data_IF_863251277739
#
_entry.id   IF_863251277739
#
_cell.length_a   1.000
_cell.length_b   1.000
_cell.length_c   1.000
_cell.angle_alpha   90.00
_cell.angle_beta   90.00
_cell.angle_gamma   90.00
#
_symmetry.space_group_name_H-M   'P 1'
#
loop_
_entity.id
_entity.type
_entity.pdbx_description
1 polymer ?
#
# COMPACT_ATOMS: atom_id res chain seq x y z
N UNK A 1 3.78 20.45 -8.76
CA UNK A 1 3.20 20.79 -10.28
C UNK A 1 3.24 21.83 -11.11
N UNK A 2 3.61 20.93 -12.50
CA UNK A 2 4.36 21.92 -13.55
C UNK A 2 3.69 21.27 -14.49
N UNK A 3 2.83 21.89 -14.81
CA UNK A 3 2.00 21.76 -16.22
C UNK A 3 2.96 21.60 -17.51
N UNK A 4 3.09 20.64 -18.22
CA UNK A 4 4.05 20.79 -19.70
C UNK A 4 2.53 20.74 -20.67
N UNK A 5 2.40 21.81 -21.04
CA UNK A 5 1.76 22.36 -21.86
C UNK A 5 2.05 22.52 -23.58
N UNK A 6 1.90 21.45 -24.53
CA UNK A 6 2.56 21.83 -25.64
C UNK A 6 1.83 22.33 -26.48
N UNK A 7 2.30 23.39 -26.53
CA UNK A 7 1.75 24.36 -27.86
C UNK A 7 2.91 24.70 -29.52
N UNK A 8 2.67 23.95 -30.05
CA UNK A 8 3.40 24.39 -31.16
C UNK A 8 2.40 23.86 -32.33
N UNK A 9 1.73 24.39 -32.78
CA UNK A 9 2.19 25.26 -34.63
C UNK A 9 2.48 24.84 -35.90
N UNK A 10 0.93 24.14 -36.23
CA UNK A 10 1.20 23.55 -38.09
C UNK A 10 1.95 25.13 -38.69
N UNK A 11 2.82 24.13 -39.42
CA UNK A 11 3.68 25.17 -40.78
C UNK A 11 2.61 24.21 -41.81
N UNK A 12 1.15 25.05 -42.21
CA UNK A 12 0.62 24.63 -43.46
C UNK A 12 1.14 25.16 -44.89
N UNK A 13 1.90 24.05 -45.00
CA UNK A 13 2.24 24.22 -46.84
C UNK A 13 1.08 23.46 -47.69
N UNK A 14 0.69 24.23 -48.82
CA UNK A 14 -0.10 24.23 -49.72
C UNK A 14 0.34 22.61 -50.13
N UNK A 15 -0.13 21.39 -49.80
CA UNK A 15 -0.44 20.55 -50.66
C UNK A 15 -1.74 20.56 -51.40
N UNK A 16 -2.13 19.75 -52.29
CA UNK A 16 -3.55 19.58 -53.02
C UNK A 16 -3.98 18.87 -52.22
N UNK A 17 -5.52 18.87 -51.75
CA UNK A 17 -5.98 17.46 -51.02
C UNK A 17 -5.83 16.14 -51.93
N UNK A 18 -5.54 15.01 -51.19
CA UNK A 18 -5.55 13.77 -51.88
C UNK A 18 -7.12 13.71 -52.17
N UNK A 19 -6.90 13.04 -53.68
CA UNK A 19 -8.09 12.37 -54.16
C UNK A 19 -9.06 11.92 -52.52
N UNK A 20 -10.54 11.74 -52.74
CA UNK A 20 -11.42 11.22 -51.55
C UNK A 20 -10.68 9.87 -52.12
N UNK A 21 -10.73 9.34 -50.51
CA UNK A 21 -9.89 7.78 -50.75
C UNK A 21 -11.62 7.20 -51.32
N UNK A 22 -11.36 5.97 -51.88
CA UNK A 22 -12.26 4.95 -52.53
C UNK A 22 -13.10 4.96 -51.53
N UNK A 23 -14.82 4.87 -51.25
CA UNK A 23 -15.44 4.11 -50.37
C UNK A 23 -14.65 3.15 -50.09
N UNK A 24 -15.21 2.70 -48.52
CA UNK A 24 -14.82 1.43 -47.74
C UNK A 24 -15.61 0.14 -48.63
N UNK A 25 -15.05 -0.75 -48.80
CA UNK A 25 -16.13 -1.72 -49.23
C UNK A 25 -17.35 -2.13 -48.43
N UNK A 26 -18.30 -2.04 -49.02
CA UNK A 26 -19.71 -2.25 -47.85
C UNK A 26 -19.38 -4.16 -46.94
N UNK A 27 -18.75 -3.12 -45.86
CA UNK A 27 -18.14 -4.30 -44.59
C UNK A 27 -19.36 -5.60 -44.81
N UNK A 28 -18.99 -6.62 -44.82
CA UNK A 28 -19.99 -7.45 -44.95
C UNK A 28 -20.07 -7.82 -43.23
N UNK A 29 -21.41 -7.70 -42.73
CA UNK A 29 -21.85 -7.67 -41.21
C UNK A 29 -21.50 -9.02 -40.43
N UNK A 30 -20.46 -8.81 -39.64
CA UNK A 30 -19.29 -10.04 -39.30
C UNK A 30 -20.57 -10.79 -38.73
N UNK A 31 -19.97 -12.01 -38.65
CA UNK A 31 -20.35 -13.58 -37.95
C UNK A 31 -21.13 -12.92 -36.32
N UNK A 32 -22.45 -13.83 -36.02
CA UNK A 32 -22.62 -13.66 -34.58
C UNK A 32 -21.34 -14.64 -33.81
N UNK A 33 -20.78 -15.67 -34.94
CA UNK A 33 -19.69 -16.42 -34.06
C UNK A 33 -18.73 -14.99 -34.00
N UNK A 34 -18.03 -14.46 -34.92
CA UNK A 34 -16.86 -13.48 -34.91
C UNK A 34 -17.29 -12.39 -34.53
N UNK A 35 -18.48 -11.53 -34.13
CA UNK A 35 -18.58 -10.96 -32.94
C UNK A 35 -18.47 -11.51 -31.37
N UNK A 36 -18.86 -12.77 -31.39
CA UNK A 36 -18.66 -13.63 -29.59
C UNK A 36 -17.32 -13.86 -30.09
N UNK A 37 -16.38 -14.09 -30.51
CA UNK A 37 -14.59 -14.34 -30.58
C UNK A 37 -13.90 -13.07 -30.20
N UNK A 38 -14.92 -11.92 -31.03
CA UNK A 38 -14.31 -10.79 -30.47
C UNK A 38 -14.33 -10.58 -28.95
N UNK A 39 -15.27 -9.88 -28.92
CA UNK A 39 -15.68 -10.16 -27.52
C UNK A 39 -14.79 -10.99 -26.70
N UNK A 40 -14.78 -12.48 -26.62
CA UNK A 40 -13.96 -13.14 -26.15
C UNK A 40 -12.37 -12.84 -26.06
N UNK A 41 -12.28 -12.11 -27.11
CA UNK A 41 -10.62 -11.74 -27.69
C UNK A 41 -10.43 -10.26 -26.37
N UNK A 42 -11.21 -9.67 -26.44
CA UNK A 42 -11.30 -8.10 -25.97
C UNK A 42 -11.29 -8.38 -24.51
N UNK A 43 -12.21 -9.42 -23.99
CA UNK A 43 -12.36 -9.99 -22.27
C UNK A 43 -10.92 -10.54 -21.90
N UNK A 44 -10.15 -11.44 -22.68
CA UNK A 44 -8.82 -11.85 -22.16
C UNK A 44 -8.24 -11.20 -22.47
N UNK A 45 -7.87 -10.10 -23.15
CA UNK A 45 -6.60 -8.61 -23.02
C UNK A 45 -7.32 -8.31 -22.05
N UNK A 46 -8.60 -7.85 -20.93
CA UNK A 46 -8.68 -7.39 -20.45
C UNK A 46 -8.78 -7.71 -18.80
N UNK A 47 -8.71 -9.29 -18.93
CA UNK A 47 -8.16 -10.10 -17.86
C UNK A 47 -6.86 -9.95 -17.91
N UNK A 48 -5.89 -10.10 -18.74
CA UNK A 48 -4.56 -10.10 -19.04
C UNK A 48 -4.29 -8.99 -18.07
N UNK A 49 -4.62 -7.29 -18.76
CA UNK A 49 -4.36 -6.51 -18.32
C UNK A 49 -4.73 -6.19 -16.55
N UNK A 50 -5.70 -6.55 -16.42
CA UNK A 50 -6.39 -6.43 -14.76
C UNK A 50 -5.12 -7.30 -14.15
N UNK A 51 -5.11 -7.96 -14.21
CA UNK A 51 -4.07 -9.52 -13.77
C UNK A 51 -2.53 -8.65 -13.27
N UNK A 52 -1.72 -7.91 -14.58
CA UNK A 52 -0.75 -7.38 -14.37
C UNK A 52 -0.98 -6.90 -13.48
N UNK A 53 -1.86 -5.81 -14.06
CA UNK A 53 -1.95 -4.56 -12.75
C UNK A 53 -1.77 -4.81 -11.72
N UNK A 54 -2.78 -5.63 -11.41
CA UNK A 54 -2.91 -6.10 -9.94
C UNK A 54 -1.30 -6.81 -9.12
N UNK A 55 -0.74 -7.81 -10.13
CA UNK A 55 0.75 -8.03 -9.42
C UNK A 55 1.52 -6.96 -9.19
N UNK A 56 1.73 -5.97 -10.07
CA UNK A 56 2.58 -5.07 -10.38
C UNK A 56 2.43 -4.62 -9.15
N UNK A 57 1.30 -3.97 -8.76
CA UNK A 57 0.81 -2.91 -7.83
C UNK A 57 0.90 -3.68 -6.04
N UNK A 58 0.30 -4.97 -6.17
CA UNK A 58 0.74 -5.87 -4.91
C UNK A 58 2.19 -6.00 -4.70
N UNK A 59 3.39 -6.40 -5.74
CA UNK A 59 4.17 -6.12 -5.10
C UNK A 59 4.88 -4.69 -5.02
N UNK A 60 4.58 -3.78 -5.22
CA UNK A 60 5.11 -2.18 -4.94
C UNK A 60 4.38 -2.10 -3.64
N UNK A 61 3.34 -2.37 -2.97
CA UNK A 61 2.70 -2.12 -2.21
C UNK A 61 3.94 -3.33 -1.16
N UNK A 62 3.84 -3.90 -1.39
CA UNK A 62 4.52 -5.26 -0.39
C UNK A 62 5.87 -5.08 -0.21
N UNK A 63 7.02 -4.01 -1.44
CA UNK A 63 8.14 -3.95 -0.89
C UNK A 63 7.94 -2.47 -0.31
N UNK A 64 6.58 -1.61 -0.51
CA UNK A 64 6.51 -0.05 0.54
C UNK A 64 6.68 -0.99 1.91
N UNK A 65 5.90 -2.08 2.37
CA UNK A 65 5.43 -2.63 3.92
C UNK A 65 6.54 -2.91 4.48
N UNK A 66 7.77 -3.85 3.87
CA UNK A 66 8.49 -4.56 3.75
C UNK A 66 10.09 -3.49 4.33
N UNK A 67 9.88 -2.28 3.04
CA UNK A 67 11.12 -1.01 4.20
C UNK A 67 10.19 -0.53 5.03
N UNK A 68 9.02 0.15 5.61
CA UNK A 68 8.84 0.17 6.74
C UNK A 68 9.23 -0.47 8.10
N UNK A 69 8.59 -1.81 7.57
CA UNK A 69 8.78 -3.07 8.79
C UNK A 69 10.31 -2.79 9.15
N UNK A 70 11.55 -3.10 7.93
CA UNK A 70 12.77 -3.00 8.06
C UNK A 70 13.21 -1.75 8.96
N UNK A 71 12.59 -0.56 8.66
CA UNK A 71 13.37 0.74 9.71
C UNK A 71 12.65 0.83 10.68
N UNK A 72 11.47 0.08 10.99
CA UNK A 72 10.76 0.32 12.49
C UNK A 72 11.56 -0.77 13.15
N UNK A 73 11.73 -2.26 12.86
CA UNK A 73 12.78 -3.16 13.54
C UNK A 73 14.16 -2.88 13.67
N UNK A 74 14.67 -1.92 13.04
CA UNK A 74 16.07 -1.57 13.08
C UNK A 74 16.20 -0.74 13.93
N UNK A 75 14.65 0.41 13.90
CA UNK A 75 14.80 1.32 15.11
C UNK A 75 14.29 1.06 16.25
N UNK A 76 13.14 0.05 16.44
CA UNK A 76 12.93 -0.32 17.62
C UNK A 76 14.31 -1.32 18.47
N UNK A 77 15.18 -2.06 17.64
CA UNK A 77 16.16 -2.65 17.93
C UNK A 77 17.41 -1.88 18.31
N UNK A 78 17.33 -0.63 17.77
CA UNK A 78 18.31 0.49 18.28
C UNK A 78 18.37 0.98 19.86
N UNK A 79 16.70 1.12 20.10
CA UNK A 79 16.25 1.74 21.36
C UNK A 79 16.08 0.66 22.13
N UNK A 80 15.59 -0.47 22.11
CA UNK A 80 15.94 -1.41 22.79
C UNK A 80 17.24 -1.76 23.34
N UNK A 81 18.42 -1.87 22.44
CA UNK A 81 19.90 -2.15 23.16
C UNK A 81 20.53 -1.15 23.55
N UNK A 82 19.91 0.50 23.49
CA UNK A 82 20.30 1.68 23.91
C UNK A 82 19.94 1.52 25.57
N UNK A 83 18.45 1.39 25.67
CA UNK A 83 17.93 1.48 26.88
C UNK A 83 18.94 0.39 28.06
N UNK A 84 19.08 -0.94 27.01
CA UNK A 84 19.68 -2.01 28.05
C UNK A 84 20.78 -1.31 28.54
N UNK A 85 21.34 -1.00 27.77
CA UNK A 85 23.09 -0.92 27.81
C UNK A 85 23.08 0.19 28.97
N UNK A 86 22.39 1.37 28.62
CA UNK A 86 22.22 2.31 30.11
C UNK A 86 21.41 1.59 31.23
N UNK A 87 20.80 0.82 30.84
CA UNK A 87 19.97 -0.05 32.22
C UNK A 87 21.37 -0.73 32.60
N UNK A 88 22.05 -1.44 32.38
CA UNK A 88 23.09 -1.86 32.97
C UNK A 88 23.96 -1.22 33.65
N UNK A 89 24.72 0.23 32.75
CA UNK A 89 25.76 0.48 33.08
C UNK A 89 25.10 1.40 34.24
N UNK A 90 23.84 2.10 34.26
CA UNK A 90 23.61 2.54 35.42
C UNK A 90 23.49 1.92 36.77
N UNK A 91 22.77 0.91 36.64
CA UNK A 91 22.75 -0.62 37.72
C UNK A 91 24.12 -0.60 38.36
N UNK A 92 25.53 -0.94 37.70
CA UNK A 92 26.78 -1.00 37.82
C UNK A 92 26.82 -0.18 38.93
N UNK A 93 26.85 1.26 38.21
CA UNK A 93 27.25 2.31 38.99
C UNK A 93 25.95 2.77 40.56
N UNK A 94 25.20 2.15 40.73
CA UNK A 94 24.38 2.21 41.73
C UNK A 94 24.80 1.24 42.85
N UNK A 95 25.50 0.10 42.13
CA UNK A 95 26.16 -0.93 43.31
C UNK A 95 27.67 -0.29 43.68
N UNK A 96 28.23 0.84 42.95
CA UNK A 96 29.05 1.47 44.09
C UNK A 96 28.87 2.25 45.28
N UNK A 97 27.31 2.51 45.42
CA UNK A 97 27.06 3.18 46.90
C UNK A 97 26.64 2.23 47.88
N UNK A 98 27.11 2.52 49.19
CA UNK A 98 26.96 2.48 50.18
C UNK A 98 25.87 1.55 50.65
N UNK A 99 25.03 0.80 50.77
CA UNK A 99 23.80 0.67 51.27
C UNK A 99 23.24 1.51 52.49
N UNK A 100 22.14 2.51 52.16
CA UNK A 100 21.46 3.40 52.83
C UNK A 100 19.88 3.14 52.60
N UNK A 101 19.37 3.92 53.54
CA UNK A 101 17.70 3.52 52.92
C UNK A 101 17.56 4.67 51.66
N UNK A 102 18.40 6.03 51.55
CA UNK A 102 18.12 6.84 50.72
C UNK A 102 18.78 5.81 49.37
N UNK A 103 19.62 5.31 49.38
CA UNK A 103 19.71 4.48 48.10
C UNK A 103 18.73 3.31 47.65
N UNK A 104 18.36 3.05 48.86
CA UNK A 104 17.60 1.36 48.81
C UNK A 104 16.55 1.78 47.73
N UNK A 105 15.84 3.27 48.26
CA UNK A 105 14.63 3.49 47.37
C UNK A 105 14.98 4.14 46.50
N UNK A 106 16.15 4.57 46.01
CA UNK A 106 16.65 4.87 44.69
C UNK A 106 16.82 3.91 43.44
N UNK A 107 17.42 2.48 44.27
CA UNK A 107 17.38 1.60 43.35
C UNK A 107 16.08 0.86 43.25
N UNK A 108 14.88 1.09 44.32
CA UNK A 108 13.61 0.56 44.02
C UNK A 108 12.81 1.01 42.94
N UNK A 109 12.75 2.30 42.91
CA UNK A 109 12.10 3.64 41.74
C UNK A 109 13.47 3.16 40.38
N UNK A 110 14.18 3.38 40.28
CA UNK A 110 15.05 2.92 39.18
C UNK A 110 14.47 1.80 38.29
N UNK A 111 14.47 0.30 39.25
CA UNK A 111 13.83 -0.85 38.71
C UNK A 111 12.27 -0.64 38.34
N UNK A 112 11.95 0.08 38.91
CA UNK A 112 10.07 0.67 38.30
C UNK A 112 10.41 1.51 37.01
N UNK A 113 11.60 2.27 36.92
CA UNK A 113 11.43 3.06 36.03
C UNK A 113 12.14 2.03 34.86
N UNK A 114 12.56 1.08 34.64
CA UNK A 114 13.39 -0.04 33.61
C UNK A 114 11.88 -0.69 32.91
N UNK A 115 11.18 -1.26 33.96
CA UNK A 115 9.90 -1.56 33.85
C UNK A 115 9.16 -0.66 32.97
N UNK A 116 8.69 0.16 33.26
CA UNK A 116 8.06 1.73 32.46
C UNK A 116 8.10 1.69 31.20
N UNK A 117 10.05 1.72 31.03
CA UNK A 117 10.72 2.09 29.72
C UNK A 117 10.28 0.66 29.05
N UNK A 118 10.44 -0.31 29.51
CA UNK A 118 10.79 -1.58 28.47
C UNK A 118 8.79 -1.62 28.33
N UNK A 119 7.96 -1.02 29.01
CA UNK A 119 6.47 -1.07 28.27
C UNK A 119 6.16 0.06 27.50
N UNK A 120 6.63 1.16 27.31
CA UNK A 120 6.81 1.90 26.69
C UNK A 120 7.19 1.86 24.95
N UNK A 121 8.48 1.37 25.27
CA UNK A 121 9.12 0.59 24.25
C UNK A 121 7.84 -0.72 23.40
N UNK A 122 7.18 -1.55 24.10
CA UNK A 122 6.20 -2.40 23.91
C UNK A 122 5.07 -2.18 23.24
N UNK A 123 4.55 -0.57 23.25
CA UNK A 123 3.74 0.27 23.50
C UNK A 123 4.08 0.81 21.61
N UNK A 124 5.28 1.49 21.35
CA UNK A 124 5.61 1.77 20.30
C UNK A 124 5.75 0.85 19.43
N UNK A 125 6.28 -0.60 19.21
CA UNK A 125 6.50 -1.37 18.63
C UNK A 125 4.50 -2.07 18.49
N UNK A 126 3.62 -2.10 19.50
CA UNK A 126 2.24 -2.28 19.45
C UNK A 126 1.86 -0.91 18.23
N UNK A 127 2.03 -0.19 18.19
CA UNK A 127 1.59 0.86 17.61
C UNK A 127 1.93 0.84 15.91
N UNK A 128 3.32 0.96 15.87
CA UNK A 128 3.49 0.25 14.34
C UNK A 128 2.99 -0.74 14.02
N UNK A 129 3.18 -1.93 14.41
CA UNK A 129 2.44 -3.18 14.39
C UNK A 129 0.98 -3.07 13.91
N UNK A 130 0.00 -2.54 14.55
CA UNK A 130 -1.27 -2.13 14.17
C UNK A 130 -1.47 -1.39 12.54
N UNK A 131 -0.11 -0.21 12.42
CA UNK A 131 -0.47 0.80 11.15
C UNK A 131 -0.16 -0.36 10.04
N UNK A 132 1.22 -1.45 10.25
CA UNK A 132 1.48 -2.07 9.21
C UNK A 132 0.39 -3.41 8.81
N UNK A 133 -0.54 -3.58 9.99
CA UNK A 133 -1.72 -4.73 10.18
C UNK A 133 -2.91 -3.96 9.19
N UNK A 134 -3.22 -2.53 8.70
CA UNK A 134 -3.65 -1.90 8.75
C UNK A 134 -3.63 -1.68 6.73
N UNK A 135 -2.00 -1.83 6.60
CA UNK A 135 -2.00 -1.84 5.09
C UNK A 135 -1.72 -2.95 4.71
N UNK A 136 -1.61 -3.94 5.55
CA UNK A 136 -1.65 -5.65 5.10
C UNK A 136 -3.44 -5.59 4.70
N UNK A 137 -4.10 -5.27 5.62
CA UNK A 137 -5.77 -5.43 5.55
C UNK A 137 -6.02 -4.79 3.95
N UNK A 138 -5.77 -3.44 4.06
CA UNK A 138 -6.19 -2.97 2.72
C UNK A 138 -6.08 -3.76 1.28
N UNK A 139 -4.33 -4.14 1.43
CA UNK A 139 -3.92 -4.83 0.25
C UNK A 139 -4.23 -6.25 0.13
N UNK A 140 -4.51 -6.97 0.95
CA UNK A 140 -5.63 -8.13 0.96
C UNK A 140 -6.77 -8.00 0.29
N UNK A 141 -7.69 -7.06 1.12
CA UNK A 141 -9.08 -6.81 0.29
C UNK A 141 -8.62 -6.23 -1.42
N UNK A 142 -7.95 -5.25 -1.52
CA UNK A 142 -7.69 -5.02 -2.93
C UNK A 142 -7.09 -6.39 -3.89
N UNK A 143 -6.74 -6.92 -3.34
CA UNK A 143 -6.50 -8.11 -4.05
C UNK A 143 -7.08 -8.67 -4.32
N UNK A 144 -8.39 -8.79 -3.14
CA UNK A 144 -9.27 -10.27 -3.16
C UNK A 144 -10.37 -9.72 -4.23
N UNK A 145 -10.77 -8.65 -4.02
CA UNK A 145 -12.07 -7.77 -4.78
C UNK A 145 -11.26 -7.68 -6.15
N UNK A 146 -10.28 -7.23 -6.11
CA UNK A 146 -9.85 -7.61 -8.03
C UNK A 146 -9.82 -8.67 -8.39
N UNK A 147 -9.17 -10.09 -7.86
CA UNK A 147 -9.44 -11.49 -8.31
C UNK A 147 -10.88 -11.75 -8.46
N UNK A 148 -11.82 -11.36 -7.83
CA UNK A 148 -12.92 -11.37 -7.91
C UNK A 148 -13.81 -11.27 -9.40
N UNK A 149 -13.38 -9.81 -9.61
CA UNK A 149 -13.60 -8.93 -10.87
C UNK A 149 -13.37 -9.47 -12.27
N UNK A 150 -11.77 -9.84 -11.76
CA UNK A 150 -10.82 -10.62 -13.03
C UNK A 150 -11.57 -11.66 -13.24
N UNK A 151 -11.92 -12.70 -12.41
CA UNK A 151 -12.54 -14.27 -12.49
C UNK A 151 -13.80 -13.60 -13.11
N UNK A 152 -14.34 -12.83 -13.13
CA UNK A 152 -16.08 -12.76 -13.78
C UNK A 152 -15.57 -12.48 -15.21
N UNK A 153 -14.29 -11.60 -15.48
CA UNK A 153 -14.09 -11.49 -16.91
C UNK A 153 -14.70 -12.94 -17.81
N UNK A 154 -13.53 -13.55 -17.87
CA UNK A 154 -13.79 -14.68 -18.92
C UNK A 154 -15.50 -15.22 -18.52
N UNK A 155 -16.02 -15.66 -17.60
CA UNK A 155 -17.18 -15.94 -17.27
C UNK A 155 -18.62 -15.52 -17.71
N UNK A 156 -18.30 -13.98 -17.88
CA UNK A 156 -19.06 -13.00 -18.17
C UNK A 156 -19.83 -13.72 -19.45
N UNK A 157 -19.13 -13.75 -20.24
CA UNK A 157 -19.88 -14.36 -21.86
C UNK A 157 -20.78 -15.55 -22.02
N UNK A 158 -20.09 -16.86 -20.88
CA UNK A 158 -20.81 -17.89 -20.55
C UNK A 158 -22.16 -17.43 -20.03
N UNK A 159 -22.11 -16.96 -18.99
CA UNK A 159 -23.07 -16.29 -18.06
C UNK A 159 -24.20 -15.49 -18.40
N UNK A 160 -23.93 -15.05 -19.72
CA UNK A 160 -25.12 -13.79 -20.57
C UNK A 160 -25.59 -14.84 -21.68
N UNK A 161 -24.80 -16.13 -22.13
CA UNK A 161 -25.58 -16.98 -23.02
C UNK A 161 -26.60 -18.24 -21.70
N UNK A 162 -26.00 -18.34 -21.13
CA UNK A 162 -27.44 -19.09 -19.85
C UNK A 162 -28.38 -18.50 -19.25
N UNK A 163 -28.11 -17.15 -19.67
CA UNK A 163 -29.39 -16.15 -18.94
C UNK A 163 -30.12 -15.80 -19.91
N UNK A 164 -30.02 -15.77 -21.20
CA UNK A 164 -30.78 -15.22 -22.11
C UNK A 164 -31.87 -16.11 -22.69
N UNK A 165 -33.20 -16.44 -21.77
CA UNK A 165 -34.19 -17.84 -22.01
C UNK A 165 -34.49 -17.16 -24.09
N UNK A 166 -34.39 -16.35 -24.04
CA UNK A 166 -35.24 -15.76 -26.00
C UNK A 166 -33.95 -15.20 -26.19
N UNK A 167 -33.29 -15.73 -27.59
CA UNK A 167 -32.09 -15.51 -28.45
C UNK A 167 -33.31 -14.54 -29.62
N UNK A 168 -33.50 -13.14 -29.34
CA UNK A 168 -34.39 -12.48 -29.92
C UNK A 168 -33.57 -11.30 -31.57
N UNK A 169 -32.45 -12.18 -31.86
CA UNK A 169 -31.28 -11.69 -32.83
C UNK A 169 -29.94 -11.56 -31.92
N UNK A 170 -29.11 -11.48 -33.43
CA UNK A 170 -27.63 -11.36 -32.85
C UNK A 170 -27.37 -9.85 -32.75
N UNK A 171 -28.48 -8.83 -33.21
CA UNK A 171 -27.76 -7.52 -32.10
C UNK A 171 -28.09 -7.34 -30.78
N UNK A 172 -28.70 -8.33 -30.03
CA UNK A 172 -29.25 -8.15 -28.99
C UNK A 172 -27.77 -9.24 -27.34
N UNK A 173 -27.61 -10.14 -28.06
CA UNK A 173 -26.40 -10.55 -27.91
C UNK A 173 -25.13 -10.01 -27.67
N UNK A 174 -24.70 -9.11 -28.62
CA UNK A 174 -23.36 -7.98 -28.33
C UNK A 174 -23.65 -6.70 -27.71
N UNK A 175 -24.94 -6.12 -27.32
CA UNK A 175 -25.62 -5.21 -26.85
C UNK A 175 -25.44 -6.06 -25.37
N UNK A 176 -25.65 -7.19 -25.34
CA UNK A 176 -25.34 -7.73 -23.43
C UNK A 176 -23.80 -7.85 -22.70
N UNK A 177 -23.33 -8.57 -24.14
CA UNK A 177 -21.77 -8.56 -23.17
C UNK A 177 -21.40 -7.28 -23.32
N UNK A 178 -21.38 -6.25 -24.54
CA UNK A 178 -20.79 -4.99 -24.30
C UNK A 178 -21.01 -4.11 -23.32
N UNK A 179 -22.37 -4.31 -22.56
CA UNK A 179 -23.04 -3.59 -21.01
C UNK A 179 -22.53 -4.22 -20.09
N UNK A 180 -21.84 -5.88 -19.80
CA UNK A 180 -21.54 -6.19 -18.88
C UNK A 180 -20.06 -6.10 -18.72
N UNK A 181 -19.58 -6.10 -19.67
CA UNK A 181 -17.90 -6.22 -20.38
C UNK A 181 -17.95 -4.26 -19.64
N UNK A 182 -18.42 -3.46 -19.59
CA UNK A 182 -18.61 -2.24 -19.69
C UNK A 182 -18.94 -1.68 -18.04
N UNK A 183 -19.64 -2.41 -17.34
CA UNK A 183 -20.08 -2.68 -15.94
C UNK A 183 -18.63 -3.05 -15.41
N UNK A 184 -17.95 -4.19 -15.75
CA UNK A 184 -16.77 -5.18 -15.01
C UNK A 184 -15.55 -3.85 -15.34
N UNK A 185 -15.21 -3.31 -16.72
CA UNK A 185 -14.52 -2.59 -16.68
C UNK A 185 -14.55 -1.19 -15.64
N UNK A 186 -16.07 -0.54 -15.77
CA UNK A 186 -15.17 0.20 -14.65
C UNK A 186 -15.55 0.29 -13.61
N UNK A 187 -15.64 -1.30 -13.07
CA UNK A 187 -15.44 -1.51 -11.63
C UNK A 187 -13.78 -1.74 -11.38
N UNK A 188 -13.19 -2.00 -12.01
CA UNK A 188 -11.75 -2.58 -12.64
C UNK A 188 -10.71 -1.09 -12.38
N UNK A 189 -11.51 -0.04 -13.42
CA UNK A 189 -10.64 1.55 -13.40
C UNK A 189 -11.42 2.07 -11.78
N UNK A 190 -12.49 1.87 -11.13
CA UNK A 190 -12.35 2.20 -9.85
C UNK A 190 -11.34 1.82 -9.19
N UNK A 191 -11.38 1.09 -8.69
CA UNK A 191 -10.11 -0.42 -8.03
C UNK A 191 -8.35 0.17 -8.55
N UNK A 192 -8.34 0.36 -9.86
CA UNK A 192 -7.27 1.12 -9.99
C UNK A 192 -7.33 2.55 -9.49
N UNK A 193 -8.58 3.39 -9.47
CA UNK A 193 -7.72 4.64 -8.79
C UNK A 193 -8.13 4.33 -7.01
N UNK A 194 -9.12 3.43 -6.53
CA UNK A 194 -8.42 3.37 -5.17
C UNK A 194 -6.50 3.05 -5.07
N UNK A 195 -6.11 2.00 -5.96
CA UNK A 195 -5.03 1.79 -5.63
C UNK A 195 -3.52 2.82 -5.85
N UNK A 196 -4.34 3.64 -6.52
CA UNK A 196 -3.47 4.55 -7.05
C UNK A 196 -2.92 5.93 -6.11
N UNK A 197 -4.29 6.06 -5.77
CA UNK A 197 -4.72 6.85 -4.16
C UNK A 197 -3.82 6.54 -3.66
N UNK A 198 -3.76 5.61 -2.96
CA UNK A 198 -3.14 5.07 -1.68
C UNK A 198 -1.77 4.61 -2.06
N UNK A 199 -1.40 4.23 -3.29
CA UNK A 199 -0.05 4.39 -3.62
C UNK A 199 0.91 5.33 -3.32
N UNK A 200 -0.28 6.57 -4.34
CA UNK A 200 0.65 8.18 -3.67
C UNK A 200 0.74 8.71 -2.10
N UNK A 201 -0.35 8.04 -1.64
CA UNK A 201 -0.32 8.65 -0.29
C UNK A 201 0.67 7.94 0.16
N UNK A 202 0.95 6.84 -0.06
CA UNK A 202 2.04 6.13 0.62
C UNK A 202 3.41 7.05 0.19
N UNK A 203 3.67 7.26 -1.17
CA UNK A 203 5.19 7.36 -1.94
C UNK A 203 5.44 8.96 -1.20
N UNK A 204 4.16 9.47 -1.69
CA UNK A 204 4.41 11.37 -1.51
C UNK A 204 5.11 11.45 0.23
N UNK A 205 4.81 10.98 1.19
CA UNK A 205 5.10 11.04 2.35
C UNK A 205 5.43 9.81 2.85
N UNK A 206 6.26 8.88 2.27
CA UNK A 206 7.01 7.89 2.69
C UNK A 206 7.87 8.39 4.06
N UNK A 207 9.14 9.16 3.72
CA UNK A 207 9.73 9.40 4.72
C UNK A 207 9.53 10.23 6.16
N UNK A 208 8.02 11.16 5.79
CA UNK A 208 7.49 11.58 6.78
C UNK A 208 6.71 10.48 8.04
N UNK A 209 5.91 9.81 6.87
CA UNK A 209 5.57 8.35 7.75
C UNK A 209 6.77 7.32 8.34
N UNK A 210 7.91 7.43 7.79
CA UNK A 210 9.05 6.55 8.54
C UNK A 210 9.26 7.18 9.64
N UNK A 211 9.48 9.03 9.54
CA UNK A 211 9.89 9.89 10.75
C UNK A 211 8.64 9.53 12.13
N UNK A 212 7.74 9.71 11.52
CA UNK A 212 6.67 9.28 12.48
C UNK A 212 6.45 8.26 13.01
N UNK A 213 6.37 7.08 12.42
CA UNK A 213 6.44 5.82 13.38
C UNK A 213 7.84 5.49 14.08
N UNK A 214 8.64 6.03 13.51
CA UNK A 214 10.08 5.57 14.45
C UNK A 214 10.66 6.92 15.37
N UNK A 215 10.11 8.26 15.66
CA UNK A 215 10.07 8.85 16.86
C UNK A 215 9.56 8.67 17.91
N UNK A 216 8.95 7.82 18.30
CA UNK A 216 9.14 6.84 19.55
C UNK A 216 9.65 6.18 19.99
N UNK A 217 10.70 5.30 19.13
CA UNK A 217 11.64 4.79 19.52
C UNK A 217 13.09 5.73 19.76
N UNK A 218 13.36 6.78 18.54
CA UNK A 218 13.92 7.68 18.52
C UNK A 218 14.54 8.66 20.06
N UNK A 219 13.25 8.80 20.41
CA UNK A 219 13.08 9.70 21.72
C UNK A 219 13.46 9.36 23.27
N UNK A 220 12.84 7.80 23.23
CA UNK A 220 12.96 6.88 24.45
C UNK A 220 14.27 6.69 24.91
N UNK A 221 15.37 6.61 24.55
CA UNK A 221 17.07 6.34 25.01
C UNK A 221 17.00 7.54 25.39
N UNK A 222 17.08 8.65 25.05
CA UNK A 222 17.78 9.92 25.20
C UNK A 222 16.75 10.43 26.92
N UNK A 223 15.09 10.14 26.81
CA UNK A 223 14.78 10.56 27.98
C UNK A 223 14.84 9.48 28.95
N UNK A 224 15.59 8.38 28.53
CA UNK A 224 16.14 7.12 29.92
C UNK A 224 17.08 7.38 30.40
N UNK A 225 17.93 7.70 29.40
CA UNK A 225 18.92 8.15 29.81
C UNK A 225 19.30 9.63 30.45
N UNK A 226 18.61 10.31 30.49
CA UNK A 226 18.39 11.21 31.72
C UNK A 226 17.97 10.92 32.65
N UNK A 227 16.78 10.30 32.69
CA UNK A 227 15.88 9.83 34.25
C UNK A 227 16.92 9.03 35.06
N UNK A 228 18.33 8.34 34.31
CA UNK A 228 19.11 7.71 34.58
C UNK A 228 19.84 8.48 35.67
N UNK A 229 20.64 9.22 34.89
CA UNK A 229 21.44 10.38 35.55
C UNK A 229 20.91 10.67 36.44
N UNK A 230 19.53 11.13 36.17
CA UNK A 230 19.18 12.31 37.95
C UNK A 230 19.23 11.40 38.74
N UNK A 231 18.95 9.89 38.81
CA UNK A 231 18.72 8.98 39.80
C UNK A 231 20.08 8.61 40.29
N UNK A 232 20.97 8.31 39.83
CA UNK A 232 22.65 8.24 39.70
C UNK A 232 22.98 9.54 40.63
N UNK A 233 22.50 11.13 40.57
CA UNK A 233 22.77 12.11 41.26
C UNK A 233 22.10 11.98 42.34
N UNK A 234 20.39 11.99 41.97
CA UNK A 234 20.05 11.43 43.51
C UNK A 234 20.40 10.82 44.80
N UNK A 235 21.82 9.57 44.36
CA UNK A 235 22.07 8.69 45.51
C UNK A 235 23.61 9.74 45.96
N UNK A 236 24.09 9.88 45.08
CA UNK A 236 24.99 11.24 46.25
C UNK A 236 24.59 12.26 47.07
N UNK A 237 23.40 12.50 47.23
CA UNK A 237 23.05 13.47 48.01
C UNK A 237 22.77 12.91 49.25
#
# INVERSE_FOLDING_TARGET
MKAFVFICLVALACAQPPPPPPPPPPGGRPSVTEDLIRAQQELTISHGWSEIFLVDNRQILSDYIARIETVALDEFMGAYAAIKNTGIDTRAAMEEFETSFCADRVRERWELQVTRYGQRLSQCLGSTYGYLLDFTNILNRLHDESREYTNQIPNTSTNILSTIDIFTGRDNLRFYINDALRDLYFRALNLHAEFEEFVNGISIDLDLLLEEYTECYRTLPAAFETESANDLEAMRL
#
